data_IF_247988109492
#
_entry.id   IF_247988109492
#
_cell.length_a   1.000
_cell.length_b   1.000
_cell.length_c   1.000
_cell.angle_alpha   90.00
_cell.angle_beta   90.00
_cell.angle_gamma   90.00
#
_symmetry.space_group_name_H-M   'P 1'
#
loop_
_entity.id
_entity.type
_entity.pdbx_description
1 polymer ?
#
# COMPACT_ATOMS: atom_id res chain seq x y z
N UNK A 1 -16.51 -0.57 -20.20
CA UNK A 1 -16.81 -0.76 -18.68
C UNK A 1 -16.51 -0.33 -17.78
N UNK A 2 -16.54 0.20 -16.86
CA UNK A 2 -15.51 1.13 -15.87
C UNK A 2 -15.30 -0.19 -14.55
N UNK A 3 -14.08 -0.36 -14.53
CA UNK A 3 -13.03 -1.69 -13.84
C UNK A 3 -13.78 -1.36 -12.33
N UNK A 4 -13.73 -2.71 -11.64
CA UNK A 4 -14.31 -2.76 -10.20
C UNK A 4 -13.09 -2.42 -9.61
N UNK A 5 -13.14 -2.27 -8.34
CA UNK A 5 -12.60 -1.80 -7.47
C UNK A 5 -10.57 -2.56 -7.04
N UNK A 6 -11.26 -3.69 -7.35
CA UNK A 6 -10.30 -4.77 -7.38
C UNK A 6 -9.16 -4.49 -8.29
N UNK A 7 -9.62 -4.88 -9.86
CA UNK A 7 -9.18 -4.09 -10.70
C UNK A 7 -8.40 -3.06 -11.13
N UNK A 8 -8.94 -1.88 -10.24
CA UNK A 8 -8.28 -1.02 -10.83
C UNK A 8 -6.86 -0.65 -9.30
N UNK A 9 -7.17 -1.67 -7.64
CA UNK A 9 -5.68 -1.93 -7.52
C UNK A 9 -5.00 -2.69 -8.58
N UNK A 10 -5.11 -3.44 -9.16
CA UNK A 10 -4.30 -4.16 -9.84
C UNK A 10 -3.66 -3.53 -11.19
N UNK A 11 -4.58 -2.31 -11.04
CA UNK A 11 -4.00 -1.56 -12.44
C UNK A 11 -3.18 -0.65 -11.61
N UNK A 12 -2.86 -0.36 -10.33
CA UNK A 12 -2.27 1.09 -9.35
C UNK A 12 -0.92 -0.27 -9.32
N UNK A 13 -0.95 -1.19 -9.03
CA UNK A 13 -0.20 -2.14 -8.45
C UNK A 13 0.52 -3.11 -9.31
N UNK A 14 0.19 -4.24 -9.47
CA UNK A 14 0.76 -5.38 -10.01
C UNK A 14 0.79 -4.93 -12.07
N UNK A 15 0.00 -4.28 -12.62
CA UNK A 15 0.12 -3.84 -13.77
C UNK A 15 0.81 -2.60 -14.22
N UNK A 16 1.31 -1.92 -13.24
CA UNK A 16 2.28 -0.82 -13.26
C UNK A 16 3.39 -1.23 -13.04
N UNK A 17 3.90 -2.33 -12.09
CA UNK A 17 5.06 -3.32 -12.19
C UNK A 17 5.63 -3.38 -13.14
N UNK A 18 4.80 -4.70 -14.20
CA UNK A 18 4.96 -5.11 -14.83
C UNK A 18 4.94 -3.82 -16.70
N UNK A 19 4.70 -2.92 -16.33
CA UNK A 19 4.86 -1.77 -17.76
C UNK A 19 5.98 -1.39 -17.56
N UNK A 20 6.71 -0.97 -15.52
CA UNK A 20 8.01 -0.86 -15.62
C UNK A 20 9.01 -2.04 -15.92
N UNK A 21 8.72 -3.08 -16.13
CA UNK A 21 9.84 -4.08 -16.34
C UNK A 21 10.65 -4.55 -14.71
N UNK A 22 9.35 -4.37 -13.82
CA UNK A 22 9.11 -4.42 -11.96
C UNK A 22 8.86 -5.30 -11.60
N UNK A 23 8.10 -6.53 -12.69
CA UNK A 23 7.69 -7.62 -11.38
C UNK A 23 8.32 -8.37 -10.74
N UNK A 24 7.35 -8.99 -9.86
CA UNK A 24 8.78 -9.28 -8.70
C UNK A 24 9.33 -8.23 -7.52
N UNK A 25 8.98 -7.07 -8.19
CA UNK A 25 9.95 -5.97 -7.42
C UNK A 25 8.94 -4.91 -7.05
N UNK A 26 8.18 -4.65 -7.72
CA UNK A 26 7.09 -3.48 -7.54
C UNK A 26 5.64 -4.19 -7.28
N UNK A 27 4.96 -3.39 -6.71
CA UNK A 27 3.08 -3.70 -7.03
C UNK A 27 2.86 -4.68 -6.01
N UNK A 28 3.76 -5.06 -5.19
CA UNK A 28 3.27 -6.85 -4.64
C UNK A 28 3.88 -7.05 -3.30
N UNK A 29 3.34 -7.68 -2.29
CA UNK A 29 3.71 -8.10 -1.29
C UNK A 29 4.46 -9.53 -1.14
N UNK A 30 5.72 -9.62 -1.34
CA UNK A 30 6.01 -10.62 -1.68
C UNK A 30 7.68 -11.21 -0.89
N UNK A 31 8.60 -11.65 -0.89
CA UNK A 31 10.09 -11.86 -0.30
C UNK A 31 10.74 -11.81 -1.46
N UNK A 32 11.50 -10.52 -1.28
CA UNK A 32 12.55 -10.19 -2.31
C UNK A 32 11.93 -9.11 -3.41
N UNK A 33 10.71 -8.57 -3.20
CA UNK A 33 10.27 -7.26 -3.19
C UNK A 33 10.35 -6.57 -2.72
N UNK A 34 10.60 -5.02 -3.21
CA UNK A 34 10.87 -3.29 -2.36
C UNK A 34 9.80 -3.40 -1.05
N UNK A 35 10.43 -2.81 -0.36
CA UNK A 35 9.48 -3.06 0.71
C UNK A 35 9.09 -0.89 0.75
N UNK A 36 8.35 -0.99 -0.31
CA UNK A 36 7.31 0.29 -0.80
C UNK A 36 5.66 -0.40 -0.47
N UNK A 37 5.33 0.25 0.81
CA UNK A 37 3.89 -0.37 1.45
C UNK A 37 3.37 0.71 1.94
N UNK A 38 1.84 0.24 1.51
CA UNK A 38 0.91 1.80 2.58
C UNK A 38 0.27 1.08 3.25
N UNK A 39 0.11 1.71 5.16
CA UNK A 39 -0.81 1.23 5.88
C UNK A 39 -2.13 2.03 6.28
N UNK A 40 -3.04 1.52 5.97
CA UNK A 40 -4.40 2.00 5.65
C UNK A 40 -5.25 1.75 6.94
N UNK A 41 -5.98 2.50 7.32
CA UNK A 41 -7.32 2.03 8.38
C UNK A 41 -8.33 2.22 7.27
N UNK A 42 -8.62 0.33 7.64
CA UNK A 42 -9.92 0.01 7.14
C UNK A 42 -9.48 -0.72 5.34
N UNK A 43 -10.43 -1.31 4.85
CA UNK A 43 -10.19 -1.75 3.81
C UNK A 43 -10.30 -1.31 2.38
N UNK A 44 -9.81 -0.73 1.36
CA UNK A 44 -9.90 -0.10 0.90
C UNK A 44 -10.81 -0.38 -0.63
N UNK A 45 -10.99 -2.00 -0.41
CA UNK A 45 -11.80 -2.55 -1.63
C UNK A 45 -13.50 -2.10 -0.96
N UNK A 46 -13.77 -1.62 0.02
CA UNK A 46 -15.03 -1.37 0.24
C UNK A 46 -15.14 -0.43 0.89
N UNK A 47 -13.92 0.90 1.05
CA UNK A 47 -14.14 2.45 1.33
C UNK A 47 -12.95 2.58 0.52
N UNK A 48 -12.99 3.31 -1.06
CA UNK A 48 -12.03 3.98 -1.75
C UNK A 48 -11.50 5.63 -0.73
N UNK A 49 -12.06 5.71 -0.04
CA UNK A 49 -11.64 7.07 0.52
C UNK A 49 -10.50 6.74 1.47
N UNK A 50 -10.19 5.69 1.66
CA UNK A 50 -8.80 5.19 2.41
C UNK A 50 -7.91 5.44 1.67
N UNK A 51 -7.88 5.57 0.29
CA UNK A 51 -6.85 5.70 -0.60
C UNK A 51 -6.35 7.37 -0.58
N UNK A 52 -6.97 8.15 0.61
CA UNK A 52 -6.49 9.62 0.07
C UNK A 52 -4.85 9.82 1.24
N UNK A 53 -4.33 10.08 0.97
CA UNK A 53 -2.82 10.35 1.19
C UNK A 53 -3.02 10.65 2.99
N UNK A 54 -3.68 11.90 3.17
CA UNK A 54 -4.17 12.17 4.62
C UNK A 54 -4.33 10.89 5.21
N UNK A 55 -5.53 9.80 4.71
CA UNK A 55 -5.28 8.80 5.37
C UNK A 55 -4.47 7.57 5.57
N UNK A 56 -2.96 7.37 5.02
CA UNK A 56 -2.42 6.55 5.48
C UNK A 56 -1.61 6.73 6.53
N UNK A 57 -1.75 5.46 7.78
CA UNK A 57 -1.17 5.74 9.00
C UNK A 57 -0.06 5.65 9.07
N UNK A 58 1.12 4.67 7.80
CA UNK A 58 2.61 4.64 7.64
C UNK A 58 2.53 4.26 6.23
N UNK A 59 3.51 5.07 5.65
CA UNK A 59 4.61 4.81 4.50
C UNK A 59 5.84 4.32 4.89
N UNK A 60 5.82 3.57 3.99
CA UNK A 60 7.47 2.94 3.94
C UNK A 60 7.80 2.61 2.60
N UNK A 61 8.79 3.62 1.98
CA UNK A 61 9.26 3.62 0.92
C UNK A 61 11.13 2.77 1.40
N UNK A 62 10.63 1.85 0.31
CA UNK A 62 12.16 1.16 -0.17
C UNK A 62 13.14 0.69 1.43
N UNK A 63 12.39 0.31 2.05
CA UNK A 63 12.23 -0.62 3.84
C UNK A 63 12.36 0.62 4.51
N UNK A 64 12.76 1.98 4.14
CA UNK A 64 12.41 3.25 5.11
C UNK A 64 11.20 3.68 5.90
N UNK A 65 11.12 3.91 6.60
CA UNK A 65 9.85 4.64 7.27
C UNK A 65 9.84 6.20 7.06
N UNK A 66 8.95 6.42 5.51
CA UNK A 66 8.85 7.86 5.61
C UNK A 66 7.61 8.86 6.67
N UNK A 67 6.63 8.02 6.48
CA UNK A 67 5.69 8.56 7.67
C UNK A 67 5.08 7.29 8.40
N UNK A 68 5.15 8.14 9.98
CA UNK A 68 4.63 6.49 11.06
C UNK A 68 3.44 7.91 11.66
N UNK A 69 2.08 7.38 12.08
CA UNK A 69 0.99 8.06 12.56
C UNK A 69 0.88 7.06 13.79
N UNK A 70 0.94 5.98 13.65
CA UNK A 70 0.70 4.78 14.93
C UNK A 70 1.49 4.99 15.92
N UNK A 71 0.72 5.64 16.92
CA UNK A 71 1.29 5.66 18.54
C UNK A 71 0.60 4.29 18.79
N UNK A 72 1.94 4.08 19.86
CA UNK A 72 1.76 2.70 20.29
C UNK A 72 1.31 3.34 21.77
N UNK A 73 0.40 3.48 22.48
CA UNK A 73 -0.22 2.85 23.94
C UNK A 73 0.91 1.86 24.43
N UNK A 74 1.99 2.15 24.99
CA UNK A 74 2.74 1.18 25.73
C UNK A 74 2.15 0.66 27.43
N UNK A 75 0.82 -0.31 27.00
CA UNK A 75 0.21 -0.29 28.22
C UNK A 75 1.19 -1.46 28.66
N UNK A 76 2.30 -0.71 28.92
CA UNK A 76 3.31 -1.61 30.08
C UNK A 76 2.79 -2.24 31.21
N UNK A 77 2.00 -3.12 31.67
CA UNK A 77 1.34 -4.40 32.74
C UNK A 77 2.35 -5.10 32.95
#
# INVERSE_FOLDING_TARGET
>A
EALNAFEIFESATKTNAEILGMKGKLGEVSTGAYADLLVLEGNPLENIGTLKENSFEMIIQNGKVIKNMITHERNLT
#
